data_IF_369947769324
#
_entry.id   IF_369947769324
#
_cell.length_a   1.000
_cell.length_b   1.000
_cell.length_c   1.000
_cell.angle_alpha   90.00
_cell.angle_beta   90.00
_cell.angle_gamma   90.00
#
_symmetry.space_group_name_H-M   'P 1'
#
loop_
_entity.id
_entity.type
_entity.pdbx_description
1 polymer ?
#
# COMPACT_ATOMS: atom_id res chain seq x y z
N UNK A 1 -9.03 -42.43 -33.68
CA UNK A 1 -8.32 -41.95 -32.44
C UNK A 1 -7.21 -41.53 -32.13
N UNK A 2 -6.63 -40.77 -31.49
CA UNK A 2 -5.26 -40.37 -31.32
C UNK A 2 -5.15 -38.85 -32.16
N UNK A 3 -4.46 -37.93 -31.99
CA UNK A 3 -4.48 -37.26 -30.39
C UNK A 3 -4.56 -35.63 -30.73
N UNK A 4 -5.28 -35.09 -29.91
CA UNK A 4 -5.53 -33.11 -29.95
C UNK A 4 -4.06 -33.25 -29.11
N UNK A 5 -2.86 -32.76 -29.97
CA UNK A 5 -1.90 -31.73 -28.83
C UNK A 5 -2.47 -30.53 -29.14
N UNK A 6 -3.07 -30.16 -27.72
CA UNK A 6 -3.27 -29.07 -27.62
C UNK A 6 -1.92 -28.79 -26.80
N UNK A 7 -1.23 -27.78 -27.88
CA UNK A 7 -0.04 -26.98 -27.83
C UNK A 7 -0.28 -25.90 -26.56
N UNK A 8 -0.49 -26.41 -25.39
CA UNK A 8 -0.46 -25.26 -24.58
C UNK A 8 0.73 -24.32 -24.08
N UNK A 9 0.61 -23.15 -24.74
CA UNK A 9 2.29 -22.56 -24.83
C UNK A 9 2.90 -22.59 -23.26
N UNK A 10 3.95 -22.87 -23.31
CA UNK A 10 4.50 -22.90 -22.41
C UNK A 10 5.30 -21.31 -21.50
N UNK A 11 4.25 -20.99 -20.96
CA UNK A 11 3.40 -19.63 -20.44
C UNK A 11 4.71 -19.30 -18.90
N UNK A 12 5.94 -20.27 -19.01
CA UNK A 12 6.87 -19.80 -17.94
C UNK A 12 7.39 -18.00 -18.48
N UNK A 13 7.09 -17.97 -19.42
CA UNK A 13 7.96 -16.62 -19.69
C UNK A 13 6.79 -15.13 -19.39
N UNK A 14 5.93 -15.68 -18.70
CA UNK A 14 4.31 -14.74 -18.65
C UNK A 14 3.80 -14.30 -17.34
N UNK A 15 4.87 -14.95 -16.13
CA UNK A 15 4.91 -14.56 -14.82
C UNK A 15 5.35 -13.48 -13.99
N UNK A 16 4.95 -12.31 -13.00
CA UNK A 16 5.37 -10.83 -12.60
C UNK A 16 5.30 -11.35 -10.90
N UNK A 17 6.45 -12.07 -10.61
CA UNK A 17 6.44 -11.58 -9.11
C UNK A 17 6.13 -10.18 -8.05
N UNK A 18 5.54 -9.61 -7.83
CA UNK A 18 5.01 -8.55 -6.63
C UNK A 18 5.38 -8.74 -5.20
N UNK A 19 6.13 -7.98 -4.87
CA UNK A 19 6.34 -7.58 -3.12
C UNK A 19 5.21 -7.04 -2.92
N UNK A 20 3.76 -7.26 -2.01
CA UNK A 20 3.18 -6.59 -1.62
C UNK A 20 3.03 -6.57 -0.05
N UNK A 21 2.47 -5.12 0.46
CA UNK A 21 2.25 -5.20 2.02
C UNK A 21 0.82 -4.10 2.24
N UNK A 22 0.52 -3.96 3.24
CA UNK A 22 -0.26 -3.20 3.67
C UNK A 22 0.56 -2.19 4.21
N UNK A 23 -0.52 -0.83 4.33
CA UNK A 23 0.19 0.16 4.84
C UNK A 23 -0.47 0.40 6.07
N UNK A 24 0.32 -0.95 7.37
CA UNK A 24 0.13 -0.44 8.34
C UNK A 24 0.63 0.11 9.41
N UNK A 25 0.44 0.75 10.69
CA UNK A 25 2.23 1.07 11.74
C UNK A 25 2.42 0.26 12.68
N UNK A 26 1.81 -1.23 12.43
CA UNK A 26 2.15 -2.27 12.94
C UNK A 26 3.44 -3.51 12.48
N UNK A 27 2.26 -3.55 10.98
CA UNK A 27 3.22 -4.31 10.17
C UNK A 27 3.27 -3.86 8.79
N UNK A 28 4.77 -4.31 8.79
CA UNK A 28 5.42 -3.29 6.60
C UNK A 28 6.12 -4.36 6.44
N UNK A 29 5.85 -5.54 6.75
CA UNK A 29 6.33 -6.82 5.93
C UNK A 29 6.06 -7.09 4.16
N UNK A 30 6.51 -7.36 3.81
CA UNK A 30 6.18 -7.91 2.33
C UNK A 30 5.97 -9.30 2.22
N UNK A 31 5.16 -9.37 1.51
CA UNK A 31 4.56 -10.96 0.96
C UNK A 31 4.75 -10.84 -0.30
N UNK A 32 5.01 -11.69 -0.97
CA UNK A 32 5.21 -12.25 -1.99
C UNK A 32 4.43 -12.61 -3.04
N UNK A 33 3.89 -12.19 -4.25
CA UNK A 33 3.13 -12.85 -5.07
C UNK A 33 2.97 -13.03 -6.32
N UNK A 34 2.30 -13.87 -6.93
CA UNK A 34 2.66 -14.43 -8.24
C UNK A 34 1.58 -13.90 -9.36
N UNK A 35 1.82 -13.30 -9.81
CA UNK A 35 0.74 -12.58 -11.08
C UNK A 35 1.31 -12.97 -12.54
N UNK A 36 -0.25 -13.16 -13.25
CA UNK A 36 0.18 -13.75 -15.04
C UNK A 36 0.01 -12.35 -15.69
N UNK A 37 1.03 -11.88 -16.46
CA UNK A 37 1.68 -10.80 -16.93
C UNK A 37 0.07 -10.54 -18.10
N UNK A 38 -0.09 -11.72 -18.36
CA UNK A 38 -1.85 -11.98 -19.57
C UNK A 38 -2.82 -11.11 -18.66
N UNK A 39 -2.67 -11.43 -17.28
CA UNK A 39 -4.26 -10.79 -16.44
C UNK A 39 -3.56 -9.32 -15.68
N UNK A 40 -2.68 -8.84 -16.12
CA UNK A 40 -2.21 -7.73 -15.48
C UNK A 40 -3.52 -6.35 -15.38
N UNK A 41 -4.45 -6.90 -14.10
CA UNK A 41 -5.52 -5.66 -14.39
C UNK A 41 -5.92 -5.33 -13.00
N UNK A 42 -6.20 -3.79 -12.48
CA UNK A 42 -6.46 -2.82 -11.20
C UNK A 42 -6.57 -4.36 -10.30
N UNK A 43 -8.23 -4.94 -10.78
CA UNK A 43 -9.39 -5.52 -10.42
C UNK A 43 -8.26 -7.36 -9.74
N UNK A 44 -7.57 -7.64 -11.13
CA UNK A 44 -6.71 -8.65 -10.51
C UNK A 44 -5.26 -9.03 -9.53
N UNK A 45 -4.99 -7.99 -9.28
CA UNK A 45 -4.17 -7.32 -9.04
C UNK A 45 -4.54 -6.81 -7.27
N UNK A 46 -5.50 -6.45 -7.21
CA UNK A 46 -6.17 -6.23 -6.03
C UNK A 46 -6.74 -7.32 -5.16
N UNK A 47 -7.27 -8.32 -5.79
CA UNK A 47 -7.99 -9.38 -5.71
C UNK A 47 -7.22 -10.34 -5.31
N UNK A 48 -6.38 -10.67 -5.90
CA UNK A 48 -4.59 -11.96 -5.63
C UNK A 48 -4.13 -11.05 -4.20
N UNK A 49 -4.05 -9.85 -4.05
CA UNK A 49 -3.23 -9.04 -3.55
C UNK A 49 -3.76 -9.40 -2.13
N UNK A 50 -5.28 -8.87 -1.66
CA UNK A 50 -5.95 -9.13 -0.65
C UNK A 50 -6.47 -10.21 -0.24
N UNK A 51 -6.49 -11.57 -1.13
CA UNK A 51 -6.46 -12.48 -0.57
C UNK A 51 -5.31 -13.35 -0.23
N UNK A 52 -4.20 -13.03 -0.43
CA UNK A 52 -2.47 -13.22 0.49
C UNK A 52 -2.70 -12.48 1.19
N UNK A 53 -2.96 -10.98 1.86
CA UNK A 53 -3.07 -10.52 2.89
C UNK A 53 -3.80 -10.24 3.61
N UNK A 54 -5.21 -12.01 3.71
CA UNK A 54 -5.79 -11.60 4.62
C UNK A 54 -7.48 -10.66 4.45
N UNK A 55 -7.47 -9.47 3.79
CA UNK A 55 -8.04 -8.29 3.66
C UNK A 55 -9.28 -8.29 2.66
N UNK A 56 -10.25 -7.71 2.96
CA UNK A 56 -11.34 -7.24 2.02
C UNK A 56 -10.91 -6.30 1.10
N UNK A 57 -11.19 -6.20 -0.09
CA UNK A 57 -11.45 -5.21 -1.49
C UNK A 57 -11.77 -4.18 -0.86
N UNK A 58 -12.98 -4.49 -0.29
CA UNK A 58 -13.72 -3.05 -0.15
C UNK A 58 -12.70 -1.84 1.19
N UNK A 59 -11.92 -2.90 1.83
CA UNK A 59 -10.96 -2.11 2.58
C UNK A 59 -10.46 -1.54 2.10
N UNK A 60 -9.53 -2.03 0.56
CA UNK A 60 -8.98 -0.63 0.26
C UNK A 60 -8.86 0.41 -0.65
N UNK A 61 -8.11 1.50 -0.20
CA UNK A 61 -8.50 2.85 -0.70
C UNK A 61 -7.86 3.22 -1.72
N UNK A 62 -6.66 3.09 -1.64
CA UNK A 62 -5.45 3.32 -3.08
C UNK A 62 -4.56 1.65 -2.96
N UNK A 63 -3.87 2.01 -4.23
CA UNK A 63 -3.02 1.00 -4.30
C UNK A 63 -1.78 1.68 -4.59
N UNK A 64 -0.82 1.83 -4.35
CA UNK A 64 0.76 2.49 -4.10
C UNK A 64 1.82 1.91 -4.33
N UNK A 65 2.55 1.94 -6.03
CA UNK A 65 3.56 1.04 -5.65
C UNK A 65 4.68 1.69 -4.99
N UNK A 66 5.75 1.70 -4.55
CA UNK A 66 6.98 2.37 -4.01
C UNK A 66 7.93 2.99 -4.59
N UNK A 67 8.75 4.05 -4.28
CA UNK A 67 8.39 5.03 -3.37
C UNK A 67 6.65 6.00 -3.23
N UNK A 68 6.91 6.51 -4.51
CA UNK A 68 5.19 6.96 -4.47
C UNK A 68 4.51 7.08 -5.44
N UNK A 69 4.31 6.42 -6.05
CA UNK A 69 3.20 5.98 -7.46
C UNK A 69 1.91 5.52 -7.17
N UNK A 70 1.34 6.07 -7.32
CA UNK A 70 -0.51 5.55 -7.40
C UNK A 70 -1.13 4.84 -8.61
N UNK A 71 -0.93 3.66 -8.69
CA UNK A 71 -1.67 2.71 -9.70
C UNK A 71 -2.82 3.24 -9.80
N UNK A 72 -3.66 3.19 -10.87
CA UNK A 72 -5.12 4.13 -11.16
C UNK A 72 -5.59 3.10 -12.27
N UNK A 73 -5.25 2.43 -13.42
CA UNK A 73 -5.40 1.93 -14.28
C UNK A 73 -4.60 0.65 -14.48
N UNK A 74 -4.97 0.17 -15.21
CA UNK A 74 -4.33 -1.20 -15.70
C UNK A 74 -3.35 -1.15 -16.16
N UNK A 75 -2.87 -0.07 -17.53
CA UNK A 75 -1.80 0.53 -17.69
C UNK A 75 -0.87 0.75 -16.66
N UNK A 76 -0.89 1.55 -15.74
CA UNK A 76 0.37 1.15 -14.46
C UNK A 76 0.22 -0.05 -14.16
N UNK A 77 -0.14 -0.97 -14.06
CA UNK A 77 -0.30 -2.50 -13.66
C UNK A 77 0.86 -3.29 -14.72
N UNK A 78 0.34 -2.71 -16.04
CA UNK A 78 1.38 -3.41 -17.21
C UNK A 78 2.18 -3.12 -17.04
N UNK A 79 2.75 -1.78 -16.61
CA UNK A 79 4.49 -1.33 -16.67
C UNK A 79 5.10 -1.83 -15.15
N UNK A 80 4.60 -2.58 -14.40
CA UNK A 80 5.36 -3.34 -13.09
C UNK A 80 6.33 -4.67 -13.52
N UNK A 81 7.15 -4.72 -13.13
CA UNK A 81 8.26 -5.30 -12.86
C UNK A 81 8.35 -6.45 -11.71
N UNK A 82 9.08 -7.44 -11.92
CA UNK A 82 9.60 -8.51 -10.88
C UNK A 82 10.34 -7.69 -9.67
N UNK A 83 9.55 -8.26 -9.10
CA UNK A 83 10.39 -7.57 -7.29
C UNK A 83 9.96 -6.21 -7.10
N UNK A 84 8.65 -5.76 -7.52
CA UNK A 84 8.84 -4.32 -7.40
C UNK A 84 7.76 -4.51 -6.53
N UNK A 85 7.84 -3.51 -5.47
CA UNK A 85 7.31 -2.98 -4.17
C UNK A 85 5.67 -2.40 -4.17
N UNK A 86 5.07 -3.01 -3.82
CA UNK A 86 3.28 -2.29 -3.78
C UNK A 86 3.01 -2.57 -2.01
N UNK A 87 2.15 -1.13 -2.00
CA UNK A 87 1.52 -0.92 -0.88
C UNK A 87 0.03 -0.95 -1.32
N UNK A 88 -0.81 -1.39 -0.44
CA UNK A 88 -2.10 -1.56 -0.58
C UNK A 88 -2.80 -0.38 0.60
N UNK A 89 -3.42 0.38 0.74
CA UNK A 89 -3.26 1.67 1.57
C UNK A 89 -5.10 1.04 2.30
N UNK A 90 -5.52 0.74 3.20
CA UNK A 90 -6.52 0.81 3.81
C UNK A 90 -7.47 1.91 3.99
N UNK A 91 -8.80 1.72 3.56
CA UNK A 91 -9.86 2.52 3.81
C UNK A 91 -9.77 3.01 5.79
N UNK A 92 -9.52 4.51 6.39
CA UNK A 92 -9.39 4.85 7.71
C UNK A 92 -11.13 4.80 8.04
N UNK A 93 -11.47 3.05 8.50
CA UNK A 93 -12.47 3.09 8.99
C UNK A 93 -12.76 4.13 9.96
N UNK A 94 -13.36 5.30 10.67
CA UNK A 94 -13.42 6.20 11.45
C UNK A 94 -13.39 5.87 12.82
N UNK A 95 -13.17 5.14 13.38
CA UNK A 95 -13.20 4.01 14.76
C UNK A 95 -11.60 3.25 15.27
N UNK A 96 -11.08 4.49 15.31
CA UNK A 96 -9.67 4.62 16.51
C UNK A 96 -9.25 6.08 16.30
N UNK A 97 -9.19 6.85 16.91
CA UNK A 97 -8.23 8.15 17.39
C UNK A 97 -7.07 7.53 18.00
N UNK A 98 -6.10 8.61 17.76
CA UNK A 98 -4.43 8.64 18.87
C UNK A 98 -3.86 7.12 18.83
N UNK A 99 -2.66 7.78 18.55
CA UNK A 99 -1.75 9.17 18.79
C UNK A 99 -1.15 9.15 18.12
N UNK A 100 -1.24 10.28 16.68
CA UNK A 100 -0.14 11.40 16.28
C UNK A 100 0.35 12.04 18.06
N UNK A 101 2.00 12.14 17.79
CA UNK A 101 2.73 12.36 18.83
C UNK A 101 2.36 13.88 18.17
N UNK A 102 1.49 14.40 18.81
CA UNK A 102 1.77 15.70 18.80
C UNK A 102 2.58 16.17 20.05
N UNK A 103 3.75 16.69 20.27
CA UNK A 103 4.09 17.29 21.79
C UNK A 103 3.47 18.53 22.03
N UNK A 104 3.01 18.19 22.98
CA UNK A 104 2.09 19.34 23.45
C UNK A 104 2.91 20.50 23.66
N UNK A 105 2.80 21.31 22.90
CA UNK A 105 3.27 22.81 22.46
C UNK A 105 2.16 23.29 23.23
N UNK A 106 1.87 23.06 24.78
CA UNK A 106 1.44 23.72 26.14
C UNK A 106 2.39 25.68 25.70
N UNK A 107 2.02 26.07 25.17
CA UNK A 107 1.55 27.36 25.69
C UNK A 107 2.07 27.83 26.89
N UNK A 108 3.17 27.75 27.01
CA UNK A 108 3.99 29.01 27.97
C UNK A 108 4.18 30.10 28.00
N UNK A 109 2.84 30.93 28.27
CA UNK A 109 3.16 32.49 28.06
C UNK A 109 4.60 33.03 28.88
N UNK A 110 5.64 33.13 28.04
CA UNK A 110 6.62 33.49 28.87
C UNK A 110 7.07 34.79 29.22
N UNK A 111 5.83 34.90 29.57
CA UNK A 111 5.62 36.27 30.37
C UNK A 111 5.59 36.50 31.73
N UNK A 112 6.73 36.38 32.23
CA UNK A 112 6.42 37.07 33.42
C UNK A 112 6.55 38.47 34.45
N UNK A 113 5.53 38.42 34.55
CA UNK A 113 4.94 39.58 34.84
C UNK A 113 5.48 39.77 36.30
N UNK A 114 5.94 39.55 36.80
CA UNK A 114 6.52 40.20 38.20
C UNK A 114 7.71 40.87 37.64
N UNK A 115 8.65 41.11 36.61
CA UNK A 115 9.76 42.02 35.97
C UNK A 115 9.31 43.19 35.42
N UNK A 116 8.18 43.79 35.65
CA UNK A 116 7.44 45.22 35.62
C UNK A 116 7.68 45.71 36.47
N UNK A 117 8.68 46.31 37.39
CA UNK A 117 8.50 46.87 38.34
C UNK A 117 10.15 47.58 38.63
N UNK A 118 10.84 48.75 37.78
CA UNK A 118 12.11 49.34 37.84
C UNK A 118 11.53 50.50 37.66
N UNK A 119 11.31 51.69 38.21
CA UNK A 119 11.34 53.06 37.95
C UNK A 119 12.57 53.64 38.53
N UNK A 120 12.73 54.52 36.96
CA UNK A 120 13.78 55.53 37.27
C UNK A 120 13.41 56.68 36.90
#
# INVERSE_FOLDING_TARGET
>A
MDLSDNNKPSDTCLELVLKVRIQSPKENDFIEIELKRQELSYQNLLKVSCCELGINPEQVEKIRKLPNTLLRKDQDIRRLRDFQEVELILMKNGSSELTEYIPSLTERPCYNSKAAKMTY
#
